data_IF_032210182208
#
_entry.id   IF_032210182208
#
_cell.length_a   1.000
_cell.length_b   1.000
_cell.length_c   1.000
_cell.angle_alpha   90.00
_cell.angle_beta   90.00
_cell.angle_gamma   90.00
#
_symmetry.space_group_name_H-M   'P 1'
#
loop_
_entity.id
_entity.type
_entity.pdbx_description
1 polymer ?
#
# COMPACT_ATOMS: atom_id res chain seq x y z
N UNK A 1 10.85 -22.10 -60.75
CA UNK A 1 12.15 -20.79 -60.29
C UNK A 1 11.38 -20.09 -59.06
N UNK A 2 11.87 -20.08 -58.24
CA UNK A 2 11.90 -19.27 -57.01
C UNK A 2 11.54 -18.05 -57.00
N UNK A 3 10.33 -17.22 -56.30
CA UNK A 3 9.90 -15.94 -55.90
C UNK A 3 9.83 -15.56 -54.91
N UNK A 4 10.45 -15.71 -53.70
CA UNK A 4 10.52 -15.29 -52.31
C UNK A 4 9.20 -14.77 -52.08
N UNK A 5 8.31 -15.57 -51.22
CA UNK A 5 7.82 -14.77 -50.42
C UNK A 5 8.03 -14.13 -49.25
N UNK A 6 8.63 -13.20 -48.77
CA UNK A 6 8.86 -12.70 -47.83
C UNK A 6 8.62 -10.96 -47.82
N UNK A 7 8.06 -10.51 -47.13
CA UNK A 7 7.95 -10.39 -45.78
C UNK A 7 6.52 -9.91 -44.54
N UNK A 8 6.04 -10.82 -44.08
CA UNK A 8 5.11 -10.45 -43.24
C UNK A 8 5.26 -11.11 -41.85
N UNK A 9 6.03 -10.31 -40.83
CA UNK A 9 5.81 -10.71 -39.41
C UNK A 9 7.25 -10.08 -38.49
N UNK A 10 6.70 -8.60 -38.19
CA UNK A 10 7.28 -7.90 -37.11
C UNK A 10 6.70 -6.64 -37.25
N UNK A 11 5.63 -6.93 -36.35
CA UNK A 11 5.00 -5.78 -35.34
C UNK A 11 4.17 -6.27 -34.40
N UNK A 12 4.46 -7.07 -33.48
CA UNK A 12 4.07 -7.40 -32.09
C UNK A 12 5.30 -7.68 -31.16
N UNK A 13 6.03 -6.81 -30.82
CA UNK A 13 7.10 -6.53 -29.76
C UNK A 13 6.63 -5.13 -29.09
N UNK A 14 5.84 -4.61 -28.78
CA UNK A 14 5.87 -3.26 -28.11
C UNK A 14 5.07 -2.87 -27.31
N UNK A 15 4.61 -4.40 -26.74
CA UNK A 15 3.29 -4.00 -25.69
C UNK A 15 3.54 -4.37 -24.25
N UNK A 16 4.90 -5.01 -23.81
CA UNK A 16 4.98 -5.56 -22.55
C UNK A 16 6.38 -4.65 -22.17
N UNK A 17 6.17 -3.26 -22.54
CA UNK A 17 7.37 -2.27 -22.02
C UNK A 17 6.66 -1.28 -20.92
N UNK A 18 5.72 -1.46 -20.03
CA UNK A 18 5.25 -0.56 -18.88
C UNK A 18 5.74 -1.07 -18.01
N UNK A 19 6.83 -1.67 -17.58
CA UNK A 19 7.78 -1.87 -16.35
C UNK A 19 7.89 -0.70 -15.75
N UNK A 20 6.83 0.00 -15.05
CA UNK A 20 7.49 1.20 -14.07
C UNK A 20 8.48 1.31 -13.63
N UNK A 21 9.20 2.52 -14.34
CA UNK A 21 10.11 2.88 -13.34
C UNK A 21 9.73 3.02 -11.90
N UNK A 22 10.54 3.54 -10.51
CA UNK A 22 10.77 3.48 -10.06
C UNK A 22 11.20 2.66 -8.64
N UNK A 23 12.99 2.55 -8.21
CA UNK A 23 12.79 2.60 -6.84
C UNK A 23 12.60 4.24 -6.70
N UNK A 24 11.94 4.84 -6.04
CA UNK A 24 11.22 6.02 -5.54
C UNK A 24 12.54 6.64 -4.69
N UNK A 25 13.64 7.05 -4.87
CA UNK A 25 14.60 7.66 -3.82
C UNK A 25 13.99 7.73 -2.45
N UNK A 26 14.62 7.66 -1.59
CA UNK A 26 14.23 8.17 0.44
C UNK A 26 13.72 9.48 0.05
N UNK A 27 12.43 9.61 0.63
CA UNK A 27 11.63 10.38 0.76
C UNK A 27 10.87 10.51 2.35
N UNK A 28 10.38 11.96 3.32
CA UNK A 28 9.81 11.92 4.04
C UNK A 28 8.48 11.61 3.80
N UNK A 29 7.76 11.56 2.58
CA UNK A 29 6.38 11.71 1.92
C UNK A 29 6.18 10.69 0.76
N UNK A 30 5.41 10.14 0.89
CA UNK A 30 4.49 9.98 -0.68
C UNK A 30 2.97 9.21 -0.62
N UNK A 31 2.68 9.89 -1.75
CA UNK A 31 1.17 9.42 -2.16
C UNK A 31 0.88 7.95 -2.60
N UNK A 32 0.02 8.05 -2.26
CA UNK A 32 -0.73 6.13 -2.57
C UNK A 32 -2.22 6.16 -2.97
N UNK A 33 -2.39 5.80 -4.20
CA UNK A 33 -4.25 5.91 -4.22
C UNK A 33 -4.80 5.08 -3.98
N UNK A 34 -6.12 5.02 -3.77
CA UNK A 34 -7.13 4.00 -2.88
C UNK A 34 -6.73 2.65 -3.98
N UNK A 35 -6.92 1.46 -3.88
CA UNK A 35 -6.53 0.26 -5.20
C UNK A 35 -5.20 -0.02 -5.28
N UNK A 36 -4.54 -0.19 -3.79
CA UNK A 36 -2.62 0.25 -4.11
C UNK A 36 -2.29 -0.89 -3.01
N UNK A 37 -1.70 -1.42 -3.16
CA UNK A 37 -0.43 -2.02 -1.97
C UNK A 37 0.89 -2.26 -2.34
N UNK A 38 1.44 -1.44 -1.27
CA UNK A 38 2.87 -1.05 -1.35
C UNK A 38 3.62 -1.49 -0.02
N UNK A 39 4.72 -1.65 -0.64
CA UNK A 39 6.13 -1.85 0.88
C UNK A 39 6.64 -1.00 0.65
N UNK A 40 7.18 -0.35 2.47
CA UNK A 40 7.89 0.78 2.31
C UNK A 40 9.70 -0.11 3.32
N UNK A 41 10.60 0.21 2.74
CA UNK A 41 11.28 0.50 3.63
C UNK A 41 12.17 1.48 4.75
N UNK A 42 12.28 1.29 5.76
CA UNK A 42 12.45 2.34 6.95
C UNK A 42 14.11 2.83 6.56
N UNK A 43 14.39 4.02 6.27
CA UNK A 43 16.09 4.35 6.96
C UNK A 43 16.15 5.12 7.92
N UNK A 44 16.98 4.83 8.87
CA UNK A 44 16.90 5.99 9.66
C UNK A 44 17.62 7.41 9.41
N UNK A 45 16.65 8.19 9.54
CA UNK A 45 17.32 9.56 9.56
C UNK A 45 18.27 10.26 11.04
N UNK A 46 17.74 9.44 12.46
CA UNK A 46 18.58 10.19 13.31
C UNK A 46 17.82 8.72 14.72
N UNK A 47 17.75 9.10 15.87
CA UNK A 47 17.83 8.08 16.83
C UNK A 47 16.17 7.71 16.84
N UNK A 48 15.46 8.61 16.30
CA UNK A 48 13.72 8.82 16.68
C UNK A 48 13.12 8.90 15.65
N UNK A 49 13.70 9.19 14.48
CA UNK A 49 12.99 9.68 13.34
C UNK A 49 13.22 8.42 12.03
N UNK A 50 12.45 8.14 10.78
CA UNK A 50 12.81 7.40 9.65
C UNK A 50 12.46 8.29 8.53
N UNK A 51 13.36 8.93 7.41
CA UNK A 51 12.89 8.49 6.32
C UNK A 51 12.66 7.32 5.72
N UNK A 52 11.73 7.09 4.59
CA UNK A 52 11.59 5.94 3.94
C UNK A 52 11.59 5.92 2.28
N UNK A 53 11.50 4.72 1.43
CA UNK A 53 11.75 4.20 0.36
C UNK A 53 10.56 3.46 0.05
N UNK A 54 9.74 3.61 -0.72
CA UNK A 54 8.95 2.65 -1.55
C UNK A 54 9.50 1.63 -3.02
N UNK A 55 9.43 0.03 -1.96
CA UNK A 55 10.40 -1.06 -2.33
C UNK A 55 9.47 -1.94 -3.60
N UNK A 56 7.82 -1.85 -3.23
CA UNK A 56 7.18 -2.37 -3.64
C UNK A 56 6.51 -2.08 -3.72
N UNK A 57 5.49 -1.92 -5.35
CA UNK A 57 4.04 -0.85 -5.56
C UNK A 57 3.20 -1.56 -6.51
N UNK A 58 2.20 -2.33 -6.11
CA UNK A 58 1.14 -3.14 -7.57
C UNK A 58 -0.27 -1.86 -7.30
N UNK A 59 -1.12 -2.67 -8.17
CA UNK A 59 -2.37 -1.80 -7.89
C UNK A 59 -3.17 -3.27 -7.33
N UNK A 60 -3.83 -2.77 -6.53
CA UNK A 60 -4.79 -4.21 -5.74
C UNK A 60 -6.25 -3.60 -5.85
N UNK A 61 -6.64 -4.18 -6.45
CA UNK A 61 -8.34 -3.85 -6.82
C UNK A 61 -9.06 -5.26 -6.10
N UNK A 62 -8.48 -6.17 -5.06
CA UNK A 62 -9.64 -7.01 -4.54
C UNK A 62 -10.54 -6.02 -3.52
N UNK A 63 -11.81 -6.76 -2.80
CA UNK A 63 -12.56 -6.32 -1.97
C UNK A 63 -11.79 -7.33 -0.59
N UNK A 64 -11.33 -6.82 0.96
CA UNK A 64 -11.01 -7.45 1.34
C UNK A 64 -11.93 -7.76 2.03
N UNK A 65 -12.32 -9.29 2.62
CA UNK A 65 -13.12 -9.83 3.89
C UNK A 65 -12.50 -9.68 5.14
N UNK A 66 -12.77 -8.73 6.14
CA UNK A 66 -12.11 -8.22 7.08
C UNK A 66 -11.52 -10.12 8.20
N UNK A 67 -13.02 -11.02 8.18
CA UNK A 67 -12.25 -12.31 8.56
C UNK A 67 -11.61 -12.79 8.16
N UNK A 68 -10.92 -12.82 6.58
CA UNK A 68 -9.58 -13.41 6.09
C UNK A 68 -8.30 -12.69 6.61
N UNK A 69 -7.71 -11.52 7.22
CA UNK A 69 -6.71 -10.58 7.44
C UNK A 69 -5.75 -11.23 7.30
N UNK A 70 -5.44 -12.36 8.29
CA UNK A 70 -4.32 -13.30 8.94
C UNK A 70 -3.48 -13.72 7.36
N UNK A 71 -4.70 -13.85 6.70
CA UNK A 71 -3.75 -14.82 5.35
C UNK A 71 -3.46 -14.06 4.12
N UNK A 72 -3.56 -12.67 4.49
CA UNK A 72 -3.14 -11.24 3.57
C UNK A 72 -1.61 -10.96 3.93
N UNK A 73 -1.22 -11.30 4.82
CA UNK A 73 0.49 -10.54 5.00
C UNK A 73 1.32 -11.78 5.60
N UNK A 74 2.60 -12.06 4.72
CA UNK A 74 3.08 -13.14 5.17
C UNK A 74 3.26 -12.91 6.58
N UNK A 75 3.90 -14.12 7.21
CA UNK A 75 4.27 -14.27 8.53
C UNK A 75 5.25 -13.23 8.67
N UNK A 76 6.33 -13.48 8.00
CA UNK A 76 7.77 -12.79 7.82
C UNK A 76 7.78 -12.13 6.81
N UNK A 77 8.06 -10.68 6.85
CA UNK A 77 8.39 -9.78 6.09
C UNK A 77 9.71 -9.64 5.77
N UNK A 78 10.21 -8.88 4.66
CA UNK A 78 11.72 -8.18 4.97
C UNK A 78 11.56 -7.38 6.08
N UNK A 79 13.07 -7.60 6.91
CA UNK A 79 13.66 -6.73 8.20
C UNK A 79 13.42 -4.95 7.68
N UNK A 80 12.91 -4.38 8.22
CA UNK A 80 12.56 -2.74 8.48
C UNK A 80 11.84 -2.58 7.59
N UNK A 81 10.96 -3.25 7.32
CA UNK A 81 9.87 -2.95 5.91
C UNK A 81 8.12 -2.75 6.78
N UNK A 82 7.25 -2.31 5.84
CA UNK A 82 6.15 -2.14 6.25
C UNK A 82 5.13 -2.17 5.25
N UNK A 83 4.38 -3.19 5.11
CA UNK A 83 3.77 -3.61 4.15
C UNK A 83 2.40 -3.02 4.24
N UNK A 84 1.61 -2.19 3.35
CA UNK A 84 0.25 -1.44 3.30
C UNK A 84 -0.61 -2.38 2.27
N UNK A 85 -2.09 -2.40 2.55
CA UNK A 85 -3.01 -2.30 1.63
C UNK A 85 -4.02 -1.31 1.75
N UNK A 86 -4.24 -0.48 0.89
CA UNK A 86 -4.91 0.44 0.55
C UNK A 86 -6.19 0.33 -0.15
N UNK A 87 -7.51 -0.11 0.01
CA UNK A 87 -8.64 -1.08 -0.79
C UNK A 87 -9.82 -0.83 0.25
N UNK A 88 -10.74 -1.31 -0.54
CA UNK A 88 -12.27 -1.38 -0.01
C UNK A 88 -11.91 -2.94 0.94
N UNK A 89 -12.79 -2.81 1.99
CA UNK A 89 -12.92 -4.00 2.68
C UNK A 89 -14.22 -3.88 3.17
N UNK A 90 -15.00 -5.08 3.92
CA UNK A 90 -16.23 -5.42 4.11
C UNK A 90 -15.89 -7.26 5.16
N UNK A 91 -16.73 -7.34 5.80
CA UNK A 91 -17.26 -8.55 6.86
C UNK A 91 -19.20 -8.57 6.59
N UNK A 92 -18.96 -10.00 7.33
CA UNK A 92 -20.45 -10.84 7.28
C UNK A 92 -20.35 -11.73 6.42
N UNK A 93 -21.40 -12.71 6.69
CA UNK A 93 -21.74 -13.76 6.18
C UNK A 93 -22.50 -14.16 4.74
N UNK A 94 -22.91 -13.08 4.63
CA UNK A 94 -24.40 -12.98 3.44
C UNK A 94 -23.78 -11.82 2.70
N UNK A 95 -24.55 -11.69 1.00
CA UNK A 95 -23.57 -10.58 -0.01
C UNK A 95 -24.37 -9.30 0.39
N UNK A 96 -25.96 -9.33 0.85
CA UNK A 96 -26.28 -8.22 1.36
C UNK A 96 -25.45 -7.80 2.83
N UNK A 97 -25.14 -8.46 3.79
CA UNK A 97 -24.54 -7.30 4.98
C UNK A 97 -22.98 -6.82 4.32
N UNK A 98 -22.11 -8.15 3.54
CA UNK A 98 -21.01 -7.25 2.52
C UNK A 98 -21.28 -5.98 1.87
N UNK A 99 -22.18 -6.01 1.16
CA UNK A 99 -22.52 -4.56 0.44
C UNK A 99 -22.93 -3.40 1.60
N UNK A 100 -23.56 -4.47 2.51
CA UNK A 100 -23.89 -2.91 3.90
C UNK A 100 -22.74 -2.35 4.64
N UNK A 101 -21.35 -3.34 4.64
CA UNK A 101 -20.54 -3.53 5.63
C UNK A 101 -19.05 -2.49 4.59
N UNK A 102 -19.44 -2.15 3.24
CA UNK A 102 -18.03 -1.93 2.37
C UNK A 102 -17.54 -0.50 3.57
N UNK A 103 -16.37 -0.59 3.50
CA UNK A 103 -15.93 0.68 4.26
C UNK A 103 -14.25 0.36 3.09
N UNK A 104 -13.75 1.94 3.42
CA UNK A 104 -12.39 2.03 3.08
C UNK A 104 -11.20 1.45 3.96
N UNK A 105 -10.46 0.68 3.79
CA UNK A 105 -9.06 0.33 4.67
C UNK A 105 -8.04 0.66 4.22
N UNK A 106 -7.31 0.84 5.41
CA UNK A 106 -5.78 1.14 5.45
C UNK A 106 -5.04 -0.08 6.26
N UNK A 107 -4.82 -1.26 5.58
CA UNK A 107 -3.97 -2.52 6.41
C UNK A 107 -2.51 -1.91 6.21
N UNK A 108 -1.61 -2.78 7.26
CA UNK A 108 -0.55 -2.56 7.33
C UNK A 108 -0.11 -3.48 8.75
N UNK A 109 1.37 -3.81 8.19
CA UNK A 109 2.01 -4.78 8.86
C UNK A 109 3.76 -4.54 9.08
N UNK A 110 3.99 -3.91 10.29
CA UNK A 110 5.16 -3.76 10.09
C UNK A 110 6.51 -4.61 10.96
N UNK A 111 7.14 -5.26 10.42
CA UNK A 111 8.05 -6.34 10.37
C UNK A 111 9.20 -5.92 10.32
N UNK A 112 8.92 -4.58 11.39
CA UNK A 112 10.85 -4.03 12.14
C UNK A 112 10.47 -4.29 13.08
N UNK A 113 11.56 -4.23 14.45
CA UNK A 113 11.70 -4.47 15.90
C UNK A 113 10.77 -3.00 16.28
N UNK A 114 10.61 -1.79 15.83
CA UNK A 114 10.05 -1.03 16.35
C UNK A 114 8.39 -0.61 16.56
N UNK A 115 8.45 -0.14 17.54
CA UNK A 115 6.87 0.35 17.78
C UNK A 115 7.09 1.71 16.95
N UNK A 116 6.20 2.08 15.92
CA UNK A 116 6.04 3.23 15.75
C UNK A 116 4.91 4.42 15.50
N UNK A 117 4.94 6.04 15.58
CA UNK A 117 4.21 6.38 14.89
C UNK A 117 4.37 6.83 13.93
N UNK A 118 3.11 7.38 13.14
CA UNK A 118 2.98 7.73 11.69
C UNK A 118 1.77 9.23 11.41
N UNK A 119 2.04 10.10 10.56
CA UNK A 119 1.50 10.50 10.16
C UNK A 119 0.50 10.69 8.98
N UNK A 120 -0.36 10.42 8.82
CA UNK A 120 -1.27 10.71 7.07
C UNK A 120 -2.23 11.54 7.00
N UNK A 121 -2.35 12.39 5.80
CA UNK A 121 -3.17 13.27 5.51
C UNK A 121 -4.16 12.15 4.12
N UNK A 122 -5.37 12.36 3.96
CA UNK A 122 -6.65 11.90 3.60
C UNK A 122 -6.78 12.66 2.30
N UNK A 123 -6.74 12.11 0.58
CA UNK A 123 -7.83 13.12 0.20
C UNK A 123 -9.12 12.54 -0.13
N UNK A 124 -10.19 13.07 -0.48
CA UNK A 124 -11.63 12.85 -0.20
C UNK A 124 -12.19 13.20 -1.82
N UNK A 125 -11.71 14.90 -1.84
CA UNK A 125 -12.05 15.42 -3.11
C UNK A 125 -10.87 16.42 -3.65
N UNK A 126 -10.48 17.70 -3.32
CA UNK A 126 -8.89 18.26 -3.79
C UNK A 126 -8.43 18.05 -2.91
N UNK A 127 -8.36 18.62 -1.96
CA UNK A 127 -7.05 18.84 -0.64
C UNK A 127 -6.80 17.73 0.09
N UNK A 128 -6.25 17.81 0.64
CA UNK A 128 -5.57 16.89 1.79
C UNK A 128 -5.23 17.45 3.16
N UNK A 129 -6.31 16.42 3.56
CA UNK A 129 -6.66 17.05 5.56
C UNK A 129 -5.53 15.76 6.19
N UNK A 130 -5.83 16.15 7.26
CA UNK A 130 -5.19 15.61 8.17
C UNK A 130 -5.88 14.62 8.72
N UNK A 131 -5.41 13.32 9.64
CA UNK A 131 -6.16 12.20 9.88
C UNK A 131 -5.77 11.91 11.29
N UNK A 132 -6.33 11.40 12.00
CA UNK A 132 -5.92 10.42 13.30
C UNK A 132 -5.34 9.05 13.02
N UNK A 133 -4.20 8.75 13.30
CA UNK A 133 -3.85 7.18 12.78
C UNK A 133 -3.08 6.21 14.49
N UNK A 134 -3.58 5.22 13.97
CA UNK A 134 -3.54 4.35 14.99
C UNK A 134 -1.40 3.68 14.97
N UNK A 135 -1.12 3.30 16.49
CA UNK A 135 0.55 2.97 16.20
C UNK A 135 0.60 2.02 15.07
N UNK A 136 2.16 1.71 15.16
CA UNK A 136 2.42 0.35 13.75
C UNK A 136 2.80 -0.41 14.80
N UNK A 137 2.54 -1.24 15.57
CA UNK A 137 3.47 -2.36 16.57
C UNK A 137 3.83 -3.46 15.39
N UNK A 138 5.33 -3.69 16.09
CA UNK A 138 6.27 -5.11 15.55
C UNK A 138 5.16 -6.25 15.34
N UNK A 139 5.09 -7.10 14.03
CA UNK A 139 4.23 -8.08 13.86
C UNK A 139 2.56 -8.21 13.86
N UNK A 140 2.34 -7.09 14.27
CA UNK A 140 0.84 -7.02 14.52
C UNK A 140 0.15 -6.67 13.10
N UNK A 141 -1.39 -6.97 12.66
CA UNK A 141 -1.79 -6.11 11.85
C UNK A 141 -2.06 -4.61 11.97
N UNK A 142 -2.26 -3.75 11.95
CA UNK A 142 -3.03 -2.34 12.44
C UNK A 142 -3.77 -2.00 11.20
N UNK A 143 -4.97 -1.39 11.75
CA UNK A 143 -5.76 -1.54 10.45
C UNK A 143 -7.12 0.14 11.31
N UNK A 144 -6.65 0.57 9.75
CA UNK A 144 -7.59 2.04 9.88
C UNK A 144 -8.76 1.98 9.15
N UNK A 145 -9.94 2.45 9.32
CA UNK A 145 -11.35 2.37 8.87
C UNK A 145 -12.05 3.41 8.55
N UNK A 146 -12.55 3.86 7.18
CA UNK A 146 -13.51 5.21 7.46
C UNK A 146 -14.40 4.98 6.41
N UNK A 147 -15.51 5.77 6.79
CA UNK A 147 -16.92 5.13 6.72
C UNK A 147 -17.43 5.94 5.49
N UNK A 148 -16.11 7.10 4.85
CA UNK A 148 -16.66 7.66 3.70
C UNK A 148 -15.26 7.02 2.72
N UNK A 149 -15.35 7.87 1.07
CA UNK A 149 -14.51 7.54 0.22
C UNK A 149 -12.96 7.97 0.41
N UNK A 150 -12.31 7.87 -0.30
CA UNK A 150 -10.65 8.29 0.02
C UNK A 150 -10.14 8.06 -1.37
N UNK A 151 -9.45 8.94 -1.59
CA UNK A 151 -8.68 8.71 -3.16
C UNK A 151 -7.68 8.24 -2.75
N UNK A 152 -6.98 9.21 -1.98
CA UNK A 152 -5.47 9.06 -1.79
C UNK A 152 -4.91 9.11 -0.17
N UNK A 153 -4.00 8.68 0.19
CA UNK A 153 -3.30 8.68 1.61
C UNK A 153 -1.69 9.44 1.15
N UNK A 154 -1.35 10.18 1.94
CA UNK A 154 -0.30 10.54 2.04
C UNK A 154 0.48 10.28 3.52
N UNK A 155 1.11 9.12 3.57
CA UNK A 155 2.22 8.93 4.70
C UNK A 155 3.49 9.63 4.83
N UNK A 156 3.16 9.89 6.16
CA UNK A 156 4.81 10.88 6.59
C UNK A 156 5.09 10.61 7.93
N UNK A 157 6.48 11.30 8.43
CA UNK A 157 6.63 11.46 9.80
C UNK A 157 6.78 10.52 10.30
N UNK A 158 7.33 9.03 10.15
CA UNK A 158 7.70 7.58 10.64
C UNK A 158 8.39 8.30 12.02
N UNK A 159 8.01 7.44 12.78
CA UNK A 159 9.35 7.77 13.79
C UNK A 159 8.74 7.12 15.05
N UNK A 160 9.89 6.27 15.85
CA UNK A 160 9.59 5.68 17.28
C UNK A 160 8.63 6.30 18.11
N UNK A 161 7.98 5.21 18.46
CA UNK A 161 7.19 5.34 19.70
C UNK A 161 7.51 5.74 20.84
N UNK A 162 7.24 6.33 21.17
CA UNK A 162 8.16 7.09 22.03
C UNK A 162 6.95 7.22 23.94
N UNK A 163 7.49 6.43 25.08
CA UNK A 163 6.73 5.98 25.95
C UNK A 163 7.02 7.51 27.02
#
# INVERSE_FOLDING_TARGET
MKRKNMYILLLFVSLYANAQEMPIGVSNKFTFPIGSKFTIKLVPKDSVNFDYSVVEFEKYSQVINMEDLKKLFVENGEEDTISFYFCLGTRGDTEEEKKKNMQILLLFKNYSDWQLDYSTDIRREKDFEPTSNVGMFPGIIGIEMWPFVIYDIDIHQIKKHLK
#
